data_IF_091322829429
#
_entry.id   IF_091322829429
#
_cell.length_a   1.000
_cell.length_b   1.000
_cell.length_c   1.000
_cell.angle_alpha   90.00
_cell.angle_beta   90.00
_cell.angle_gamma   90.00
#
_symmetry.space_group_name_H-M   'P 1'
#
loop_
_entity.id
_entity.type
_entity.pdbx_description
1 polymer ?
#
# COMPACT_ATOMS: atom_id res chain seq x y z
N UNK A 1 -1.46 -19.59 -2.45
CA UNK A 1 -0.81 -18.60 -3.41
C UNK A 1 -1.99 -17.61 -3.35
N UNK A 2 -2.83 -16.62 -2.74
CA UNK A 2 -3.70 -15.99 -2.94
C UNK A 2 -3.18 -15.02 -3.00
N UNK A 3 -3.06 -14.75 -4.51
CA UNK A 3 -2.75 -12.93 -5.04
C UNK A 3 -4.00 -12.21 -4.73
N UNK A 4 -3.72 -11.11 -3.75
CA UNK A 4 -4.72 -10.70 -3.24
C UNK A 4 -4.88 -9.82 -4.37
N UNK A 5 -6.03 -9.35 -4.92
CA UNK A 5 -6.38 -8.42 -5.78
C UNK A 5 -6.20 -6.56 -5.44
N UNK A 6 -5.01 -7.02 -6.03
CA UNK A 6 -4.28 -5.39 -5.85
C UNK A 6 -4.58 -4.20 -6.75
N UNK A 7 -5.86 -4.72 -7.76
CA UNK A 7 -5.79 -3.88 -8.75
C UNK A 7 -6.10 -2.53 -8.45
N UNK A 8 -6.82 -1.91 -7.35
CA UNK A 8 -7.09 -0.35 -6.45
C UNK A 8 -5.48 0.04 -6.24
N UNK A 9 -5.09 -0.51 -5.50
CA UNK A 9 -3.40 -0.21 -4.94
C UNK A 9 -2.65 0.14 -6.45
N UNK A 10 -2.11 -0.43 -7.76
CA UNK A 10 -1.79 -0.64 -8.60
C UNK A 10 -2.60 0.60 -9.27
N UNK A 11 -3.50 0.86 -9.50
CA UNK A 11 -3.99 2.38 -9.82
C UNK A 11 -3.55 2.98 -9.06
N UNK A 12 -3.73 3.20 -7.87
CA UNK A 12 -3.16 4.03 -7.01
C UNK A 12 -1.98 4.86 -7.15
N UNK A 13 -1.02 3.63 -7.73
CA UNK A 13 0.69 3.52 -7.44
C UNK A 13 0.48 4.40 -9.15
N UNK A 14 0.14 3.81 -10.00
CA UNK A 14 -0.01 4.60 -11.34
C UNK A 14 -0.60 6.23 -11.23
N UNK A 15 -1.13 6.32 -10.30
CA UNK A 15 -1.68 7.80 -10.06
C UNK A 15 -0.19 8.86 -9.18
N UNK A 16 0.13 7.90 -8.57
CA UNK A 16 1.55 8.02 -8.01
C UNK A 16 2.17 8.77 -8.58
N UNK A 17 2.61 7.44 -9.09
CA UNK A 17 3.41 8.36 -10.80
C UNK A 17 3.39 8.87 -11.83
N UNK A 18 2.16 9.35 -12.19
CA UNK A 18 1.82 10.13 -13.23
C UNK A 18 2.31 11.74 -12.50
N UNK A 19 1.76 11.50 -11.25
CA UNK A 19 2.03 12.68 -10.20
C UNK A 19 3.01 13.47 -10.55
N UNK A 20 4.01 12.15 -9.91
CA UNK A 20 5.48 12.95 -9.68
C UNK A 20 6.02 12.86 -11.22
N UNK A 21 5.46 12.33 -12.38
CA UNK A 21 6.22 13.21 -13.53
C UNK A 21 5.58 14.33 -14.30
N UNK A 22 4.10 14.86 -13.24
CA UNK A 22 3.74 16.57 -13.90
C UNK A 22 4.53 16.85 -12.73
N UNK A 23 4.54 16.99 -11.56
CA UNK A 23 5.66 17.63 -11.03
C UNK A 23 6.94 17.83 -11.29
N UNK A 24 7.49 16.85 -11.60
CA UNK A 24 8.79 16.74 -12.31
C UNK A 24 9.32 17.72 -13.17
N UNK A 25 8.18 17.55 -14.14
CA UNK A 25 8.04 18.60 -15.91
C UNK A 25 7.39 19.55 -15.39
N UNK A 26 6.58 19.86 -14.65
CA UNK A 26 6.26 21.73 -14.24
C UNK A 26 7.30 22.86 -14.28
N UNK A 27 6.75 24.04 -14.23
CA UNK A 27 7.68 24.97 -14.13
C UNK A 27 7.16 25.90 -12.59
N UNK A 28 6.90 24.71 -11.59
CA UNK A 28 6.91 24.82 -10.23
C UNK A 28 7.35 26.14 -9.99
N UNK A 29 7.16 26.87 -8.70
CA UNK A 29 8.36 27.60 -7.83
C UNK A 29 8.58 26.47 -6.96
N UNK A 30 9.63 26.99 -6.15
CA UNK A 30 9.67 25.61 -5.02
C UNK A 30 9.30 25.83 -3.49
N UNK A 31 7.95 26.70 -3.38
CA UNK A 31 6.78 26.96 -2.06
C UNK A 31 5.82 25.54 -2.79
N UNK A 32 5.65 25.54 -4.28
CA UNK A 32 4.70 25.22 -4.81
C UNK A 32 5.10 23.61 -5.35
N UNK A 33 6.12 22.83 -5.15
CA UNK A 33 7.44 22.08 -5.59
C UNK A 33 7.20 21.38 -4.14
N UNK A 34 7.28 21.76 -2.67
CA UNK A 34 7.37 21.62 -1.50
C UNK A 34 5.67 21.00 -1.11
N UNK A 35 4.54 21.90 -1.38
CA UNK A 35 3.26 21.69 -0.83
C UNK A 35 3.07 20.50 -2.00
N UNK A 36 3.63 19.88 -3.42
CA UNK A 36 3.36 19.16 -4.52
C UNK A 36 4.05 17.93 -3.61
N UNK A 37 5.50 17.60 -3.05
CA UNK A 37 5.70 16.69 -2.30
C UNK A 37 5.50 16.28 -1.16
N UNK A 38 4.69 17.57 -0.28
CA UNK A 38 4.49 16.99 0.53
C UNK A 38 2.70 15.83 0.61
N UNK A 39 1.93 16.38 -0.24
CA UNK A 39 0.73 15.27 -1.34
C UNK A 39 1.21 14.65 -2.16
N UNK A 40 2.83 14.04 -2.45
CA UNK A 40 3.19 13.07 -3.05
C UNK A 40 3.52 12.22 -1.53
N UNK A 41 3.63 12.34 -0.32
CA UNK A 41 4.33 11.86 0.66
C UNK A 41 3.19 11.33 1.43
N UNK A 42 1.72 11.96 1.94
CA UNK A 42 0.90 11.74 1.93
C UNK A 42 0.06 10.53 1.29
N UNK A 43 -0.15 10.78 0.21
CA UNK A 43 -0.45 9.35 -1.30
C UNK A 43 0.25 8.31 -0.98
N UNK A 44 1.16 7.96 -0.94
CA UNK A 44 2.48 7.06 -1.21
C UNK A 44 2.20 6.47 0.51
N UNK A 45 2.08 7.34 1.73
CA UNK A 45 1.70 6.59 3.15
C UNK A 45 0.49 5.74 3.11
N UNK A 46 -0.77 6.58 2.39
CA UNK A 46 -1.80 5.97 2.14
C UNK A 46 -1.84 4.61 1.46
N UNK A 47 -1.19 4.82 0.52
CA UNK A 47 -0.92 2.90 -0.05
C UNK A 47 -0.05 2.40 0.20
N UNK A 48 1.15 2.64 0.53
CA UNK A 48 1.57 1.90 2.24
C UNK A 48 0.80 1.12 3.36
N UNK A 49 0.29 2.18 4.30
CA UNK A 49 -1.39 1.27 5.22
C UNK A 49 -2.17 0.38 4.31
N UNK A 50 -2.32 0.59 3.15
CA UNK A 50 -3.34 -0.63 2.70
C UNK A 50 -2.81 -1.69 2.03
N UNK A 51 -0.97 -1.44 2.01
CA UNK A 51 -0.94 -2.67 1.79
C UNK A 51 -0.41 -3.81 2.76
N UNK A 52 0.10 -2.64 4.18
CA UNK A 52 -0.12 -3.40 5.19
C UNK A 52 -1.08 -4.13 5.85
N UNK A 53 -2.36 -3.82 5.60
CA UNK A 53 -3.56 -4.30 6.38
C UNK A 53 -3.74 -5.68 5.58
N UNK A 54 -3.25 -5.74 3.81
CA UNK A 54 -3.39 -7.01 3.05
C UNK A 54 -2.25 -8.16 3.63
N UNK A 55 -1.29 -7.55 4.45
CA UNK A 55 -0.34 -8.48 4.76
C UNK A 55 -0.80 -9.02 6.35
N UNK A 56 -1.42 -7.95 6.81
CA UNK A 56 -1.89 -8.66 8.10
C UNK A 56 -3.03 -9.31 8.31
N UNK A 57 -3.73 -9.33 7.19
CA UNK A 57 -5.18 -10.06 7.24
C UNK A 57 -4.61 -11.74 6.26
N UNK A 58 -3.79 -11.54 5.95
CA UNK A 58 -3.33 -12.96 5.49
C UNK A 58 -3.32 -14.37 6.60
N UNK A 59 -4.35 -15.38 6.19
CA UNK A 59 -4.77 -16.24 7.17
C UNK A 59 -3.56 -16.88 7.69
N UNK A 60 -2.58 -17.21 7.46
CA UNK A 60 -1.13 -17.30 7.93
C UNK A 60 -0.61 -17.76 9.56
N UNK A 61 -1.64 -16.81 10.13
CA UNK A 61 -1.62 -16.88 11.42
C UNK A 61 -2.27 -17.66 12.50
N UNK A 62 -3.06 -18.65 11.68
CA UNK A 62 -3.96 -19.72 12.22
C UNK A 62 -3.38 -21.26 12.28
N UNK A 63 -2.42 -21.52 12.25
CA UNK A 63 -2.03 -22.66 11.89
C UNK A 63 -1.29 -23.92 13.15
N UNK A 64 -2.17 -25.06 13.30
CA UNK A 64 -1.38 -25.84 14.45
C UNK A 64 -1.34 -25.62 16.13
N UNK A 65 -2.41 -25.53 16.98
CA UNK A 65 -2.46 -26.12 18.25
C UNK A 65 -3.01 -27.51 17.87
N UNK A 66 -2.06 -29.13 16.78
CA UNK A 66 -2.40 -29.96 17.51
C UNK A 66 -2.35 -30.68 18.84
N UNK A 67 -3.11 -30.82 19.22
CA UNK A 67 -2.92 -31.12 20.92
C UNK A 67 -4.49 -32.25 20.83
N UNK A 68 -3.52 -33.50 21.29
CA UNK A 68 -4.37 -34.39 20.95
C UNK A 68 -5.03 -35.21 22.37
N UNK A 69 -6.01 -36.02 22.20
CA UNK A 69 -6.29 -36.83 23.45
C UNK A 69 -7.47 -37.60 23.11
N UNK A 70 -8.07 -38.77 22.36
CA UNK A 70 -8.47 -39.64 23.29
C UNK A 70 -9.83 -40.12 23.35
N UNK A 71 -10.08 -41.09 22.22
CA UNK A 71 -11.62 -41.31 22.44
C UNK A 71 -11.53 -42.65 23.74
N UNK A 72 -12.21 -42.23 24.89
CA UNK A 72 -12.52 -43.60 25.48
C UNK A 72 -13.79 -45.11 25.22
#
# INVERSE_FOLDING_TARGET
MLVQDLFLETIALQRIALFTRLIANSKCTGCEKDIALAWLSELTADLESKLDEYEGKSPQKGGLSGGGSRFQ
#
